data_IF_534459598713
#
_entry.id   IF_534459598713
#
_cell.length_a   1.000
_cell.length_b   1.000
_cell.length_c   1.000
_cell.angle_alpha   90.00
_cell.angle_beta   90.00
_cell.angle_gamma   90.00
#
_symmetry.space_group_name_H-M   'P 1'
#
loop_
_entity.id
_entity.type
_entity.pdbx_description
1 polymer ?
#
# COMPACT_ATOMS: atom_id res chain seq x y z
N UNK A 1 -4.09 -14.38 1.72
CA UNK A 1 -3.49 -13.59 2.14
C UNK A 1 -1.87 -13.79 1.46
N UNK A 2 -1.21 -13.03 1.14
CA UNK A 2 0.17 -13.28 0.13
C UNK A 2 1.64 -14.19 1.32
N UNK A 3 1.50 -13.98 2.42
CA UNK A 3 2.64 -14.57 3.53
C UNK A 3 2.73 -16.21 2.95
N UNK A 4 3.53 -16.58 3.52
CA UNK A 4 3.93 -17.84 3.77
C UNK A 4 3.49 -18.47 5.02
N UNK A 5 2.54 -19.62 4.66
CA UNK A 5 1.76 -20.58 5.87
C UNK A 5 0.64 -19.58 6.36
N UNK A 6 0.61 -18.57 5.69
CA UNK A 6 -0.87 -17.27 5.71
C UNK A 6 -0.43 -17.13 7.00
N UNK A 7 0.32 -16.72 7.26
CA UNK A 7 0.76 -16.23 8.96
C UNK A 7 2.41 -15.30 8.91
N UNK A 8 1.98 -14.03 9.88
CA UNK A 8 3.09 -12.95 9.57
C UNK A 8 3.16 -12.21 11.00
N UNK A 9 4.66 -12.48 12.09
CA UNK A 9 5.04 -12.02 12.97
C UNK A 9 4.18 -10.40 13.27
N UNK A 10 4.12 -10.41 14.63
CA UNK A 10 3.17 -8.64 14.84
C UNK A 10 4.56 -8.27 14.53
N UNK A 11 5.98 -8.03 14.69
CA UNK A 11 6.91 -7.12 14.67
C UNK A 11 6.92 -6.58 12.93
N UNK A 12 6.83 -7.38 11.84
CA UNK A 12 6.30 -7.65 10.60
C UNK A 12 5.12 -6.54 10.52
N UNK A 13 4.22 -6.75 11.17
CA UNK A 13 2.41 -5.86 10.63
C UNK A 13 2.49 -4.90 10.99
N UNK A 14 3.63 -4.57 12.26
CA UNK A 14 3.74 -3.24 13.09
C UNK A 14 4.75 -2.45 12.10
N UNK A 15 5.63 -3.17 11.18
CA UNK A 15 6.63 -2.06 10.58
C UNK A 15 5.66 -1.47 9.09
N UNK A 16 4.36 -2.18 8.80
CA UNK A 16 3.32 -1.51 7.72
C UNK A 16 2.25 -0.94 8.24
N UNK A 17 2.45 -0.99 9.65
CA UNK A 17 0.78 -0.41 10.80
C UNK A 17 0.49 0.61 9.71
N UNK A 18 1.10 1.76 9.87
CA UNK A 18 1.00 2.82 9.46
C UNK A 18 0.48 2.50 7.92
N UNK A 19 1.27 2.63 6.53
CA UNK A 19 0.99 2.28 5.50
C UNK A 19 -0.34 1.51 5.57
N UNK A 20 -0.53 0.48 5.94
CA UNK A 20 -1.88 -0.31 6.04
C UNK A 20 -2.95 0.32 6.58
N UNK A 21 -2.64 1.21 7.23
CA UNK A 21 -3.98 2.23 7.98
C UNK A 21 -4.44 1.88 9.48
N UNK A 22 -3.76 0.47 10.18
CA UNK A 22 -4.25 -0.33 11.05
C UNK A 22 -5.04 0.49 12.05
N UNK A 23 -5.30 -0.19 13.46
CA UNK A 23 -5.75 0.62 14.21
C UNK A 23 -4.35 0.18 14.95
N UNK A 24 -4.49 0.99 16.43
CA UNK A 24 -3.16 1.12 17.32
C UNK A 24 -3.41 0.05 18.21
N UNK A 25 -4.30 -0.66 18.44
CA UNK A 25 -4.60 -2.14 19.22
C UNK A 25 -4.87 -2.98 17.77
N UNK A 26 -4.52 -3.30 16.92
CA UNK A 26 -4.81 -3.94 16.10
C UNK A 26 -4.65 -5.15 16.62
N UNK A 27 -3.64 -5.72 16.86
CA UNK A 27 -3.29 -7.17 17.90
C UNK A 27 -4.82 -7.38 18.37
N UNK A 28 -5.07 -6.92 19.22
CA UNK A 28 -6.78 -7.53 19.82
C UNK A 28 -7.27 -7.52 19.11
N UNK A 29 -7.57 -6.52 18.49
CA UNK A 29 -9.25 -5.94 17.85
C UNK A 29 -9.12 -7.40 16.50
N UNK A 30 -8.11 -7.86 15.66
CA UNK A 30 -8.36 -8.33 14.73
C UNK A 30 -8.56 -9.52 14.80
N UNK A 31 -7.99 -10.12 16.11
CA UNK A 31 -8.62 -12.12 16.30
C UNK A 31 -9.73 -11.75 17.46
N UNK A 32 -10.25 -10.83 18.10
CA UNK A 32 -11.21 -10.80 19.02
C UNK A 32 -12.77 -10.53 17.90
N UNK A 33 -12.21 -9.27 17.13
CA UNK A 33 -13.79 -9.22 15.76
C UNK A 33 -13.80 -10.17 14.70
N UNK A 34 -13.01 -10.90 14.63
CA UNK A 34 -12.63 -11.57 13.64
C UNK A 34 -11.76 -13.04 13.86
N UNK A 35 -12.57 -13.67 15.02
CA UNK A 35 -11.92 -14.84 15.33
C UNK A 35 -12.76 -15.94 14.71
N UNK A 36 -13.24 -16.19 13.40
CA UNK A 36 -13.63 -17.25 12.55
C UNK A 36 -12.43 -16.62 11.22
N UNK A 37 -11.90 -15.63 11.28
CA UNK A 37 -11.29 -15.29 10.11
C UNK A 37 -9.79 -15.31 10.66
N UNK A 38 -9.21 -15.24 11.83
CA UNK A 38 -7.81 -14.96 12.07
C UNK A 38 -7.71 -15.78 13.49
N UNK A 39 -6.39 -16.34 13.89
CA UNK A 39 -5.97 -16.77 15.27
C UNK A 39 -4.83 -16.20 15.44
N UNK A 40 -4.37 -15.95 16.97
CA UNK A 40 -3.17 -15.93 17.41
C UNK A 40 -2.07 -17.20 17.21
N UNK A 41 -0.85 -17.13 16.68
CA UNK A 41 0.01 -17.89 16.69
C UNK A 41 1.61 -17.99 17.66
N UNK A 42 2.30 -18.48 17.80
CA UNK A 42 3.45 -18.48 18.26
C UNK A 42 4.71 -19.28 17.42
N UNK A 43 5.30 -18.71 17.03
CA UNK A 43 6.43 -18.60 15.83
C UNK A 43 7.54 -19.41 16.55
N UNK A 44 8.19 -20.31 15.59
CA UNK A 44 9.50 -21.27 17.01
C UNK A 44 10.59 -20.48 17.39
N UNK A 45 10.36 -19.28 16.83
CA UNK A 45 11.44 -18.26 17.80
C UNK A 45 10.73 -17.27 18.56
N UNK A 46 9.81 -17.53 19.51
CA UNK A 46 8.80 -17.30 21.00
C UNK A 46 7.59 -15.78 20.50
N UNK A 47 8.54 -15.70 18.99
CA UNK A 47 7.42 -14.53 18.49
C UNK A 47 5.82 -14.39 18.00
N UNK A 48 5.15 -14.08 18.56
CA UNK A 48 3.51 -14.01 18.69
C UNK A 48 2.92 -13.30 17.26
N UNK A 49 2.13 -13.74 16.71
CA UNK A 49 1.93 -12.72 15.60
C UNK A 49 0.41 -13.54 14.98
N UNK A 50 -0.03 -13.12 14.20
CA UNK A 50 -1.49 -13.37 12.81
C UNK A 50 -1.38 -14.64 11.82
N UNK A 51 -2.46 -15.56 12.09
CA UNK A 51 -2.57 -16.77 11.26
C UNK A 51 -3.51 -16.59 10.67
N UNK A 52 -3.95 -16.59 9.19
CA UNK A 52 -5.53 -17.06 8.78
C UNK A 52 -5.64 -18.15 8.65
N UNK A 53 -6.80 -18.36 9.77
CA UNK A 53 -7.98 -19.51 9.82
C UNK A 53 -8.73 -20.38 8.21
N UNK A 54 -9.40 -19.46 7.86
CA UNK A 54 -10.20 -19.80 6.65
C UNK A 54 -9.15 -19.13 5.56
N UNK A 55 -9.63 -19.85 4.52
CA UNK A 55 -8.38 -19.36 3.18
C UNK A 55 -10.21 -19.13 2.09
N UNK A 56 -10.15 -18.13 1.77
CA UNK A 56 -11.04 -17.43 0.61
C UNK A 56 -10.80 -17.25 -1.31
N UNK A 57 -10.51 -17.73 -1.69
CA UNK A 57 -10.25 -17.53 -2.94
C UNK A 57 -10.68 -16.75 -3.88
N UNK A 58 -11.70 -16.21 -3.56
CA UNK A 58 -12.96 -14.93 -3.85
C UNK A 58 -12.07 -13.77 -3.23
N UNK A 59 -11.21 -13.53 -2.62
CA UNK A 59 -10.15 -12.41 -2.43
C UNK A 59 -9.07 -12.75 -2.22
N UNK A 60 -8.48 -14.07 -3.31
CA UNK A 60 -7.00 -14.06 -3.08
C UNK A 60 -7.40 -14.10 -5.10
N UNK A 61 -7.42 -12.90 -5.16
CA UNK A 61 -7.35 -12.56 -6.63
C UNK A 61 -6.66 -10.73 -6.67
N UNK A 62 -5.88 -11.04 -7.45
CA UNK A 62 -4.87 -9.73 -7.46
C UNK A 62 -5.25 -8.26 -7.66
N UNK A 63 -5.24 -7.24 -7.85
CA UNK A 63 -5.61 -6.49 -8.08
C UNK A 63 -5.59 -6.36 -9.76
N UNK A 64 -4.31 -6.53 -10.00
CA UNK A 64 -3.50 -6.97 -11.96
C UNK A 64 -4.95 -7.85 -12.31
N UNK A 65 -5.35 -8.86 -11.93
CA UNK A 65 -6.49 -10.05 -11.94
C UNK A 65 -7.80 -8.69 -12.43
N UNK A 66 -7.90 -8.63 -11.05
CA UNK A 66 -8.98 -7.60 -10.77
C UNK A 66 -9.71 -6.24 -12.68
N UNK A 67 -8.54 -6.47 -12.19
CA UNK A 67 -8.59 -4.79 -13.28
C UNK A 67 -8.41 -5.47 -14.90
N UNK A 68 -8.29 -6.69 -15.01
CA UNK A 68 -7.82 -6.98 -16.25
C UNK A 68 -8.84 -7.27 -17.46
N UNK A 69 -8.93 -7.25 -18.23
CA UNK A 69 -10.22 -7.50 -19.39
C UNK A 69 -10.04 -10.11 -19.17
N UNK A 70 -11.25 -9.71 -19.30
CA UNK A 70 -11.13 -11.01 -19.43
C UNK A 70 -10.88 -12.25 -20.50
N UNK A 71 -10.07 -11.35 -21.80
CA UNK A 71 -9.76 -12.05 -22.54
C UNK A 71 -7.82 -12.18 -22.01
N UNK A 72 -7.32 -11.22 -21.31
CA UNK A 72 -6.52 -11.49 -20.93
C UNK A 72 -6.05 -12.71 -19.59
N UNK A 73 -6.98 -12.30 -18.58
CA UNK A 73 -7.43 -14.21 -17.96
C UNK A 73 -7.24 -15.35 -18.58
N UNK A 74 -8.32 -14.91 -19.74
CA UNK A 74 -7.92 -16.87 -20.34
C UNK A 74 -7.24 -16.79 -21.36
N UNK A 75 -5.96 -16.11 -21.25
CA UNK A 75 -4.52 -16.11 -22.51
C UNK A 75 -3.53 -16.30 -21.04
N UNK A 76 -3.84 -16.43 -19.91
CA UNK A 76 -2.99 -16.12 -18.53
C UNK A 76 -1.76 -15.25 -18.66
N UNK A 77 -1.43 -14.42 -19.70
CA UNK A 77 -0.97 -13.04 -19.98
C UNK A 77 -0.85 -11.90 -19.79
N UNK A 78 -0.97 -11.67 -18.50
CA UNK A 78 -1.30 -9.78 -17.46
C UNK A 78 -0.53 -9.00 -18.10
N UNK A 79 -0.63 -7.37 -18.21
CA UNK A 79 0.12 -6.85 -18.18
C UNK A 79 0.13 -5.39 -17.04
N UNK A 80 1.29 -5.52 -16.88
CA UNK A 80 1.27 -4.48 -15.70
C UNK A 80 1.23 -2.88 -16.43
N UNK A 81 -0.20 -2.03 -15.61
CA UNK A 81 0.11 -0.83 -16.42
C UNK A 81 1.40 0.15 -16.04
N UNK A 82 2.19 0.25 -17.20
CA UNK A 82 3.37 1.20 -17.17
C UNK A 82 3.04 3.00 -17.61
N UNK A 83 3.36 3.55 -16.65
CA UNK A 83 3.76 5.39 -16.32
C UNK A 83 5.46 5.66 -16.69
N UNK A 84 5.27 6.31 -17.24
CA UNK A 84 7.09 7.26 -17.46
C UNK A 84 6.19 8.58 -16.95
N UNK A 85 7.33 9.41 -17.06
CA UNK A 85 7.38 11.11 -16.30
C UNK A 85 7.56 11.39 -17.76
N UNK A 86 7.07 12.80 -18.25
CA UNK A 86 6.75 13.13 -19.15
C UNK A 86 8.89 13.69 -19.60
N UNK A 87 9.08 13.43 -20.84
CA UNK A 87 10.39 13.22 -21.02
C UNK A 87 11.37 11.81 -20.79
N UNK A 88 10.73 10.98 -20.03
CA UNK A 88 11.61 10.46 -20.02
C UNK A 88 11.56 8.65 -20.99
N UNK A 89 13.04 8.89 -21.52
CA UNK A 89 12.93 8.40 -23.07
C UNK A 89 14.18 7.26 -22.37
N UNK A 90 13.05 5.90 -22.74
CA UNK A 90 13.67 4.52 -22.91
C UNK A 90 14.14 4.70 -24.02
N UNK A 91 15.48 3.97 -24.04
CA UNK A 91 16.17 2.83 -25.17
C UNK A 91 15.60 1.99 -25.97
N UNK A 92 14.96 2.32 -27.29
CA UNK A 92 14.54 1.40 -28.00
C UNK A 92 14.58 0.14 -27.94
N UNK A 93 15.76 -0.65 -27.21
CA UNK A 93 16.24 -1.64 -26.82
C UNK A 93 15.17 -2.35 -25.33
N UNK A 94 14.98 -1.44 -24.32
CA UNK A 94 14.07 -1.06 -22.92
C UNK A 94 12.90 -1.79 -23.16
N UNK A 95 12.51 -0.59 -24.50
CA UNK A 95 10.59 -0.82 -24.89
C UNK A 95 10.84 -2.17 -25.22
N UNK A 96 11.44 -2.97 -26.53
CA UNK A 96 11.28 -4.50 -26.82
C UNK A 96 11.31 -5.05 -25.40
N UNK A 97 11.94 -4.70 -24.59
CA UNK A 97 12.26 -5.88 -23.67
C UNK A 97 11.04 -5.52 -22.79
N UNK A 98 10.48 -4.52 -22.47
CA UNK A 98 9.25 -4.45 -22.03
C UNK A 98 8.27 -5.04 -22.17
N UNK A 99 7.73 -5.09 -23.61
CA UNK A 99 7.24 -5.76 -24.59
C UNK A 99 7.03 -6.71 -24.80
N UNK A 100 8.24 -7.54 -24.43
CA UNK A 100 8.44 -8.86 -24.50
C UNK A 100 8.31 -9.12 -22.72
N UNK A 101 8.91 -8.97 -22.37
CA UNK A 101 8.04 -9.25 -20.65
C UNK A 101 6.96 -9.06 -20.09
N UNK A 102 5.83 -8.05 -20.49
CA UNK A 102 4.67 -8.32 -20.29
C UNK A 102 3.99 -9.01 -21.09
N UNK A 103 4.36 -9.71 -21.99
CA UNK A 103 3.99 -10.93 -22.98
C UNK A 103 3.74 -12.80 -22.19
N UNK A 104 4.78 -12.76 -21.07
CA UNK A 104 5.38 -13.94 -20.40
C UNK A 104 4.16 -14.15 -19.14
N UNK A 105 3.69 -15.46 -19.33
CA UNK A 105 2.41 -15.64 -18.23
C UNK A 105 2.97 -15.25 -16.87
N UNK A 106 1.53 -14.78 -16.49
CA UNK A 106 1.39 -13.91 -15.08
C UNK A 106 0.57 -15.22 -13.72
N UNK A 107 1.62 -15.19 -13.14
CA UNK A 107 1.55 -16.00 -11.52
C UNK A 107 1.08 -15.21 -10.66
N UNK A 108 -0.26 -15.69 -10.15
CA UNK A 108 -0.67 -14.45 -9.11
C UNK A 108 0.40 -15.19 -7.72
N UNK A 109 0.02 -13.74 -7.37
CA UNK A 109 0.88 -13.31 -5.82
C UNK A 109 0.75 -15.04 -5.03
N UNK A 110 -0.61 -15.05 -4.50
CA UNK A 110 -1.46 -16.04 -3.57
C UNK A 110 -0.94 -17.52 -4.16
N UNK A 111 -0.94 -17.40 -5.21
CA UNK A 111 -0.01 -19.44 -5.57
C UNK A 111 1.23 -19.28 -4.96
N UNK A 112 1.45 -20.73 -5.01
CA UNK A 112 2.86 -20.74 -4.14
C UNK A 112 3.94 -20.89 -5.78
N UNK A 113 4.97 -20.23 -4.89
CA UNK A 113 6.19 -19.95 -6.28
C UNK A 113 6.77 -21.13 -6.27
N UNK A 114 6.95 -22.60 -5.19
CA UNK A 114 7.65 -22.97 -5.77
C UNK A 114 8.16 -23.91 -6.87
N UNK A 115 7.38 -23.74 -8.32
CA UNK A 115 7.08 -24.65 -9.50
C UNK A 115 7.94 -23.54 -10.13
N UNK A 116 8.78 -22.18 -9.72
CA UNK A 116 9.01 -21.25 -10.66
C UNK A 116 10.82 -20.97 -10.29
N UNK A 117 11.78 -21.35 -11.69
CA UNK A 117 12.63 -21.08 -11.16
C UNK A 117 13.22 -19.63 -11.50
N UNK A 118 13.85 -19.20 -9.85
CA UNK A 118 14.16 -17.61 -9.67
C UNK A 118 14.84 -16.97 -10.66
N UNK A 119 15.77 -17.90 -11.65
CA UNK A 119 16.20 -17.34 -13.02
C UNK A 119 16.05 -16.81 -13.71
N UNK A 120 14.56 -16.55 -14.07
CA UNK A 120 13.59 -16.60 -14.83
C UNK A 120 12.50 -15.38 -15.21
N UNK A 121 12.42 -14.59 -16.01
CA UNK A 121 12.03 -13.47 -16.44
C UNK A 121 10.41 -13.99 -15.52
N UNK A 122 9.74 -15.06 -15.68
CA UNK A 122 8.34 -15.36 -15.41
C UNK A 122 8.75 -15.41 -13.52
N UNK A 123 9.64 -15.14 -13.33
CA UNK A 123 9.85 -15.29 -11.40
C UNK A 123 9.92 -13.84 -11.25
N UNK A 124 11.04 -13.17 -11.99
CA UNK A 124 10.81 -12.10 -12.10
C UNK A 124 9.63 -11.01 -12.34
N UNK A 125 8.66 -11.67 -12.99
CA UNK A 125 7.52 -10.56 -13.42
C UNK A 125 6.52 -11.49 -11.68
N UNK A 126 6.34 -12.42 -11.35
CA UNK A 126 5.89 -12.78 -10.38
C UNK A 126 5.89 -11.87 -9.38
N UNK A 127 7.46 -11.39 -9.14
CA UNK A 127 7.84 -10.61 -8.05
C UNK A 127 7.45 -9.53 -8.12
N UNK A 128 7.59 -8.61 -9.43
CA UNK A 128 6.49 -7.64 -9.59
C UNK A 128 5.32 -7.75 -9.51
N UNK A 129 4.52 -8.64 -9.79
CA UNK A 129 3.23 -8.97 -9.08
C UNK A 129 2.66 -9.02 -7.76
N UNK A 130 3.95 -9.44 -6.41
CA UNK A 130 3.47 -9.65 -5.00
C UNK A 130 3.64 -7.83 -4.70
N UNK A 131 4.73 -7.21 -5.16
CA UNK A 131 4.86 -5.88 -5.05
C UNK A 131 3.90 -5.43 -5.36
N UNK A 132 3.17 -5.23 -6.75
CA UNK A 132 2.07 -4.94 -6.90
C UNK A 132 1.21 -4.69 -6.27
N UNK A 133 0.82 -6.05 -5.86
CA UNK A 133 -0.22 -6.46 -4.60
C UNK A 133 -0.28 -5.81 -3.20
N UNK A 134 1.35 -5.93 -2.85
CA UNK A 134 1.54 -5.29 -1.50
C UNK A 134 1.09 -4.07 -1.56
N UNK A 135 1.68 -3.23 -2.45
CA UNK A 135 1.43 -1.78 -2.29
C UNK A 135 0.27 -1.15 -2.33
N UNK A 136 -1.06 -2.19 -3.71
CA UNK A 136 -2.29 -1.83 -3.46
C UNK A 136 -2.90 -2.18 -2.25
N UNK A 137 -2.63 -2.82 -1.39
CA UNK A 137 -2.96 -2.94 0.27
C UNK A 137 -2.46 -1.65 0.98
N UNK A 138 -1.21 -0.87 0.73
CA UNK A 138 -1.66 -0.05 1.28
C UNK A 138 -2.14 1.34 1.08
N UNK A 139 -2.55 2.23 1.91
CA UNK A 139 -3.25 3.61 1.89
C UNK A 139 -2.75 4.71 0.88
N UNK A 140 -1.78 4.62 0.80
CA UNK A 140 -0.81 5.22 -0.29
C UNK A 140 0.25 4.72 -1.15
N UNK A 141 -0.53 3.58 -1.62
CA UNK A 141 0.00 2.83 -2.39
C UNK A 141 1.59 2.85 -2.81
N UNK A 142 2.34 2.94 -1.55
CA UNK A 142 3.70 3.38 -1.07
C UNK A 142 4.18 2.67 0.18
N UNK A 143 5.05 2.36 0.30
CA UNK A 143 5.87 1.77 1.72
C UNK A 143 7.35 1.79 1.42
N UNK A 144 8.23 2.21 2.43
CA UNK A 144 9.90 2.50 3.17
C UNK A 144 10.42 1.42 2.08
N UNK A 145 11.53 0.98 1.70
CA UNK A 145 12.40 0.17 1.19
C UNK A 145 12.50 -1.38 1.88
N UNK A 146 13.08 -0.64 3.06
CA UNK A 146 13.40 -1.65 4.36
C UNK A 146 12.48 -2.23 5.08
N UNK A 147 10.94 -1.79 5.18
CA UNK A 147 9.80 -3.05 5.41
C UNK A 147 9.71 -4.12 4.61
N UNK A 148 9.70 -3.81 2.66
CA UNK A 148 9.92 -4.47 1.85
C UNK A 148 10.75 -5.48 2.24
N UNK A 149 12.12 -5.16 2.56
CA UNK A 149 13.31 -6.02 2.80
C UNK A 149 13.21 -6.82 3.96
N UNK A 150 12.70 -6.73 4.96
CA UNK A 150 11.68 -7.47 6.08
C UNK A 150 11.07 -8.50 5.19
N UNK A 151 10.21 -8.18 5.09
CA UNK A 151 8.84 -9.03 4.15
C UNK A 151 9.93 -10.19 3.49
N UNK A 152 10.79 -10.23 3.36
CA UNK A 152 11.83 -11.43 1.75
C UNK A 152 11.25 -12.48 2.62
N UNK A 153 11.21 -13.02 3.72
CA UNK A 153 11.00 -14.33 4.09
C UNK A 153 9.62 -14.64 4.06
N UNK A 154 8.65 -13.80 4.47
CA UNK A 154 7.28 -13.97 4.61
C UNK A 154 6.52 -14.12 3.16
N UNK A 155 7.43 -13.06 2.27
CA UNK A 155 6.64 -13.46 0.67
C UNK A 155 7.60 -14.54 -0.14
N UNK A 156 8.79 -15.29 0.75
CA UNK A 156 9.00 -16.63 -0.36
C UNK A 156 10.06 -15.48 -1.26
N UNK A 157 10.78 -14.51 -1.17
CA UNK A 157 11.31 -13.72 -2.06
C UNK A 157 13.02 -14.07 -2.32
N UNK A 158 13.49 -14.47 -3.22
CA UNK A 158 14.98 -14.64 -3.43
C UNK A 158 15.58 -13.29 -2.74
N UNK A 159 16.93 -13.56 -2.66
CA UNK A 159 17.87 -12.91 -1.89
C UNK A 159 18.18 -11.17 -2.47
N UNK A 160 18.29 -11.14 -3.62
CA UNK A 160 18.73 -10.43 -4.61
C UNK A 160 16.91 -9.64 -5.21
N UNK A 161 16.30 -9.65 -4.74
CA UNK A 161 14.49 -9.29 -4.97
C UNK A 161 14.95 -7.86 -5.49
N UNK A 162 15.33 -7.08 -4.63
CA UNK A 162 15.01 -5.72 -4.61
C UNK A 162 15.64 -4.68 -5.61
N UNK A 163 16.17 -5.26 -6.80
CA UNK A 163 16.33 -5.24 -7.86
C UNK A 163 15.38 -5.05 -8.82
N UNK A 164 14.11 -5.52 -8.51
CA UNK A 164 12.81 -5.47 -9.49
C UNK A 164 12.71 -3.92 -9.43
N UNK A 165 12.48 -3.19 -8.50
CA UNK A 165 11.93 -1.67 -8.61
C UNK A 165 12.81 -1.02 -9.40
N UNK A 166 14.27 -1.29 -9.63
CA UNK A 166 14.83 -0.63 -10.15
C UNK A 166 14.97 -0.66 -11.92
N UNK A 167 15.06 -2.31 -12.06
CA UNK A 167 14.60 -3.08 -13.47
C UNK A 167 13.26 -2.22 -13.80
N UNK A 168 12.30 -1.89 -13.00
CA UNK A 168 10.89 -1.88 -13.81
C UNK A 168 10.24 -0.65 -13.41
N UNK A 169 11.28 0.56 -14.27
CA UNK A 169 10.77 1.99 -13.35
C UNK A 169 9.39 2.43 -13.77
N UNK A 170 8.90 2.01 -15.16
CA UNK A 170 7.19 2.25 -15.47
C UNK A 170 6.11 1.16 -14.78
N UNK A 171 6.70 0.60 -13.81
CA UNK A 171 5.63 0.15 -12.47
C UNK A 171 5.80 0.82 -11.49
N UNK A 172 7.50 1.16 -11.11
CA UNK A 172 7.86 1.11 -9.78
C UNK A 172 8.41 2.41 -10.02
N UNK A 173 8.34 3.06 -8.78
CA UNK A 173 9.09 4.50 -8.55
C UNK A 173 9.79 4.54 -7.24
N UNK A 174 11.29 5.18 -7.32
CA UNK A 174 12.33 5.14 -5.74
C UNK A 174 12.16 6.31 -5.68
N UNK A 175 11.56 6.97 -4.57
CA UNK A 175 11.67 8.38 -4.37
C UNK A 175 13.14 8.07 -3.21
N UNK A 176 13.44 9.16 -2.88
CA UNK A 176 14.96 9.46 -1.74
C UNK A 176 14.58 10.88 -1.23
N UNK A 177 14.01 10.61 -0.34
CA UNK A 177 14.48 11.63 0.42
C UNK A 177 15.13 11.74 1.80
N UNK A 178 16.03 12.45 1.97
CA UNK A 178 17.13 12.22 3.16
C UNK A 178 17.71 11.33 3.01
N UNK A 179 17.70 10.18 3.76
CA UNK A 179 18.16 8.96 4.03
C UNK A 179 17.13 7.28 3.61
N UNK A 180 15.52 8.55 3.66
CA UNK A 180 14.79 7.14 3.03
C UNK A 180 14.14 7.10 2.15
N UNK A 181 14.14 5.36 1.64
CA UNK A 181 14.14 5.63 0.18
C UNK A 181 12.66 4.62 0.31
N UNK A 182 11.76 5.24 -0.22
CA UNK A 182 10.22 5.31 -0.55
C UNK A 182 9.89 4.21 -1.90
N UNK A 183 9.34 2.78 -1.71
CA UNK A 183 8.88 2.57 -3.09
C UNK A 183 7.24 2.75 -3.24
N UNK A 184 6.97 3.47 -4.35
CA UNK A 184 6.14 3.92 -5.06
C UNK A 184 5.42 3.16 -6.17
N UNK A 185 4.19 2.76 -5.92
CA UNK A 185 3.14 1.90 -7.16
C UNK A 185 2.93 3.45 -7.96
N UNK A 186 3.42 3.12 -9.47
CA UNK A 186 3.18 4.68 -10.51
C UNK A 186 1.71 4.52 -10.54
N UNK A 187 0.86 3.90 -11.21
CA UNK A 187 -0.40 3.41 -11.74
C UNK A 187 -1.25 3.95 -10.61
N UNK A 188 -0.70 4.35 -9.14
CA UNK A 188 -1.48 4.64 -8.26
C UNK A 188 -1.65 6.42 -8.09
N UNK A 189 -0.63 6.70 -9.05
CA UNK A 189 -0.68 8.45 -9.15
C UNK A 189 -1.23 9.06 -10.59
N UNK A 190 -1.79 9.79 -10.90
CA UNK A 190 -2.07 10.74 -11.75
C UNK A 190 -1.59 12.05 -11.40
N UNK A 191 -0.86 12.53 -12.38
CA UNK A 191 0.35 13.78 -12.41
C UNK A 191 0.43 14.37 -10.95
N UNK A 192 0.95 13.04 -10.13
CA UNK A 192 1.34 13.25 -8.59
C UNK A 192 0.54 13.34 -7.86
N UNK A 193 -0.90 13.21 -8.13
CA UNK A 193 -2.30 12.70 -7.19
C UNK A 193 -2.60 11.42 -7.12
N UNK A 194 -2.72 11.06 -6.13
CA UNK A 194 -2.87 9.82 -5.19
C UNK A 194 -4.75 9.62 -5.88
N UNK A 195 -5.15 8.70 -6.62
CA UNK A 195 -5.88 8.45 -7.40
C UNK A 195 -6.81 7.79 -6.31
N UNK A 196 -7.00 6.77 -5.99
CA UNK A 196 -7.58 6.31 -4.92
C UNK A 196 -7.68 7.04 -3.27
N UNK A 197 -7.99 8.22 -3.12
CA UNK A 197 -8.09 8.46 -1.81
C UNK A 197 -9.08 8.36 -0.85
N UNK A 198 -8.13 7.30 0.70
CA UNK A 198 -8.57 6.66 1.35
C UNK A 198 -8.68 7.94 2.43
N UNK A 199 -10.20 7.81 3.47
CA UNK A 199 -10.54 9.09 4.36
C UNK A 199 -9.55 8.80 5.21
N UNK A 200 -8.90 8.12 5.93
CA UNK A 200 -7.18 8.31 6.55
C UNK A 200 -6.68 9.08 6.02
N UNK A 201 -6.07 8.51 4.41
CA UNK A 201 -4.54 9.72 3.94
C UNK A 201 -5.48 10.91 3.87
N UNK A 202 -7.16 11.60 3.84
CA UNK A 202 -7.09 13.18 4.09
C UNK A 202 -6.78 13.56 5.00
N UNK A 203 -7.37 12.49 6.07
CA UNK A 203 -7.23 13.34 8.07
C UNK A 203 -5.42 13.40 7.92
N UNK A 204 -4.79 12.55 7.35
CA UNK A 204 -2.95 12.62 7.72
C UNK A 204 -2.71 13.55 6.94
N UNK A 205 -3.09 14.07 5.95
CA UNK A 205 -3.01 15.34 5.12
C UNK A 205 -3.09 16.48 5.73
N UNK A 206 -4.70 16.94 5.97
CA UNK A 206 -5.13 18.07 7.04
C UNK A 206 -4.15 17.94 8.31
N UNK A 207 -4.43 16.98 8.99
CA UNK A 207 -3.44 16.81 10.24
C UNK A 207 -1.99 17.54 9.76
N UNK A 208 -1.28 17.03 8.43
CA UNK A 208 0.10 17.60 8.35
C UNK A 208 -0.03 18.80 8.39
N UNK A 209 -0.86 19.70 7.84
CA UNK A 209 -1.09 21.17 7.61
C UNK A 209 -1.39 21.67 8.35
N UNK A 210 -2.39 21.55 9.26
CA UNK A 210 -2.61 22.10 10.59
C UNK A 210 -1.10 22.00 11.22
N UNK A 211 -0.44 21.07 11.30
CA UNK A 211 1.02 20.67 12.03
C UNK A 211 1.69 21.76 11.66
N UNK A 212 2.32 22.09 10.55
CA UNK A 212 2.73 23.32 9.80
C UNK A 212 2.73 24.68 10.00
N UNK A 213 1.45 24.72 9.92
CA UNK A 213 0.61 25.97 10.07
C UNK A 213 0.77 26.71 11.80
N UNK A 214 0.59 25.73 12.48
CA UNK A 214 0.93 25.98 13.83
C UNK A 214 2.16 26.19 14.51
N UNK A 215 3.24 25.79 13.43
CA UNK A 215 4.77 25.56 13.96
C UNK A 215 5.04 26.91 13.37
N UNK A 216 4.19 27.32 12.16
CA UNK A 216 5.08 28.71 11.70
C UNK A 216 4.18 29.67 12.26
N UNK A 217 3.10 29.63 13.11
CA UNK A 217 2.36 31.27 13.80
C UNK A 217 3.27 30.95 15.03
N UNK A 218 3.89 30.09 15.60
CA UNK A 218 4.46 29.82 16.81
C UNK A 218 6.09 30.49 16.61
N UNK A 219 6.69 29.98 15.36
CA UNK A 219 8.38 30.92 15.46
C UNK A 219 7.45 32.26 14.83
N UNK A 220 6.50 32.91 14.12
CA UNK A 220 6.00 34.53 14.01
C UNK A 220 5.94 34.91 15.26
N UNK A 221 5.43 34.29 16.50
CA UNK A 221 5.13 35.37 17.57
C UNK A 221 3.73 35.11 17.57
N UNK A 222 2.80 34.95 16.65
CA UNK A 222 0.88 35.40 16.38
C UNK A 222 0.49 34.61 17.28
N UNK A 223 0.99 33.98 18.62
CA UNK A 223 0.02 33.59 19.69
C UNK A 223 -0.05 34.83 20.59
N UNK A 224 0.26 35.88 19.84
CA UNK A 224 -0.87 36.87 20.99
C UNK A 224 -1.90 37.59 20.56
N UNK A 225 -3.49 37.12 21.14
CA UNK A 225 -4.72 37.36 21.06
C UNK A 225 -5.56 37.12 20.49
N UNK A 226 -5.69 35.98 21.19
CA UNK A 226 -7.51 35.77 21.17
C UNK A 226 -8.00 35.46 22.26
N UNK A 227 -7.84 36.03 23.53
CA UNK A 227 -8.80 36.15 24.25
C UNK A 227 -9.05 37.30 24.39
N UNK A 228 -10.88 37.47 24.50
CA UNK A 228 -11.45 38.28 24.30
C UNK A 228 -12.61 39.21 23.11
N UNK A 229 -13.08 38.67 22.74
CA UNK A 229 -14.76 38.76 22.05
C UNK A 229 -15.63 37.34 22.25
N UNK A 230 -16.46 37.56 23.69
CA UNK A 230 -17.60 36.85 23.89
C UNK A 230 -18.43 38.11 23.96
N UNK A 231 -18.92 38.48 22.64
CA UNK A 231 -19.84 39.44 22.27
C UNK A 231 -21.08 38.60 22.18
N UNK A 232 -22.09 38.79 22.87
CA UNK A 232 -23.67 38.39 22.48
C UNK A 232 -24.46 39.48 21.53
N UNK A 233 -25.13 39.38 21.20
CA UNK A 233 -26.56 39.80 20.46
C UNK A 233 -26.31 39.37 19.03
N UNK A 234 -27.38 38.70 18.59
CA UNK A 234 -29.08 39.07 18.12
C UNK A 234 -29.53 38.63 16.93
N UNK A 235 -30.08 38.48 16.22
CA UNK A 235 -32.01 38.37 15.78
C UNK A 235 -32.12 37.06 14.87
N UNK A 236 -32.79 36.30 15.27
CA UNK A 236 -33.75 35.66 14.80
C UNK A 236 -34.81 35.64 15.68
N UNK A 237 -35.93 36.26 15.73
CA UNK A 237 -36.99 36.01 16.27
C UNK A 237 -37.91 35.52 14.86
N UNK A 238 -38.86 34.75 15.42
CA UNK A 238 -40.06 34.49 14.44
C UNK A 238 -40.29 32.94 13.88
N UNK A 239 -40.85 31.82 14.44
CA UNK A 239 -42.13 31.77 13.94
C UNK A 239 -43.03 30.78 15.15
N UNK A 240 -43.79 31.28 15.74
CA UNK A 240 -44.63 30.09 16.64
C UNK A 240 -45.30 29.66 15.97
N UNK A 241 -45.75 28.43 16.17
CA UNK A 241 -46.89 28.03 16.95
C UNK A 241 -47.30 26.13 17.25
N UNK A 242 -47.57 25.53 18.10
CA UNK A 242 -48.47 25.43 18.39
C UNK A 242 -49.26 23.89 18.78
N UNK A 243 -49.56 23.34 19.37
CA UNK A 243 -50.23 22.04 20.42
C UNK A 243 -49.28 21.88 21.34
N UNK A 244 -49.19 21.12 22.60
CA UNK A 244 -50.44 21.77 22.87
C UNK A 244 -50.18 20.96 24.31
#
# INVERSE_FOLDING_TARGET
MLTKDRSLPFQTIDQLKWDLGLPYHYHDSLALHHPDKFCLIRFPDDRLGLKLRIWDDQLAVSQLQRKAPQKELEHGCLKFPVGFTRGFGLKRKSMVWLEEWQKLPYTSPYVDPSCLDVRTDVSEKRIVGVFHELLHLTLEKMTERKNVSNLRTSLRLPQKFTKVFERHPGVFYISKKCDTQTVVLREGYDRGELQEKHPLVYVRVKYARLMKRGFLERSMGLHKKSEETVEEEGIINNHQRLYG
#
